data_IF_217605041607
#
_entry.id   IF_217605041607
#
_cell.length_a   1.000
_cell.length_b   1.000
_cell.length_c   1.000
_cell.angle_alpha   90.00
_cell.angle_beta   90.00
_cell.angle_gamma   90.00
#
_symmetry.space_group_name_H-M   'P 1'
#
loop_
_entity.id
_entity.type
_entity.pdbx_description
1 polymer ?
#
# COMPACT_ATOMS: atom_id res chain seq x y z
N UNK A 1 -0.67 11.68 9.76
CA UNK A 1 -0.29 11.99 8.17
C UNK A 1 -0.52 12.86 7.44
N UNK A 2 -1.98 12.35 6.91
CA UNK A 2 -2.82 13.97 6.78
C UNK A 2 -2.34 15.03 6.90
N UNK A 3 -1.73 15.73 8.44
CA UNK A 3 -1.60 17.02 8.52
C UNK A 3 -0.83 17.77 7.80
N UNK A 4 0.37 17.20 7.54
CA UNK A 4 1.36 17.33 6.74
C UNK A 4 1.17 17.86 5.45
N UNK A 5 0.07 17.14 4.19
CA UNK A 5 -0.50 17.58 3.04
C UNK A 5 -1.53 18.41 2.95
N UNK A 6 -2.64 18.86 3.62
CA UNK A 6 -3.58 20.07 4.37
C UNK A 6 -2.59 21.37 4.87
N UNK A 7 -2.11 20.94 5.61
CA UNK A 7 -1.07 22.31 5.84
C UNK A 7 -0.20 23.25 4.86
N UNK A 8 0.67 22.28 3.78
CA UNK A 8 1.31 22.55 3.02
C UNK A 8 0.70 23.39 2.15
N UNK A 9 -0.69 22.82 1.82
CA UNK A 9 -1.68 23.17 0.78
C UNK A 9 -2.36 24.05 1.26
N UNK A 10 -2.62 24.64 2.79
CA UNK A 10 -3.19 26.72 3.58
C UNK A 10 -1.79 27.30 3.43
N UNK A 11 -0.60 26.19 3.98
CA UNK A 11 0.27 27.77 4.42
C UNK A 11 1.13 27.77 3.23
N UNK A 12 1.24 27.76 1.72
CA UNK A 12 1.04 28.29 0.57
C UNK A 12 1.11 29.52 0.33
N UNK A 13 -0.49 29.90 0.49
CA UNK A 13 -1.18 31.04 1.02
C UNK A 13 -0.94 31.68 1.81
N UNK A 14 -0.97 31.40 3.02
CA UNK A 14 -0.70 31.98 4.38
C UNK A 14 0.31 33.04 4.31
N UNK A 15 -0.12 33.83 4.76
CA UNK A 15 1.51 35.14 4.97
C UNK A 15 2.35 35.53 6.07
N UNK A 16 3.50 34.94 5.40
CA UNK A 16 4.61 35.16 6.37
C UNK A 16 5.27 33.68 6.43
N UNK A 17 5.98 32.93 6.97
CA UNK A 17 6.85 31.69 7.32
C UNK A 17 6.13 30.77 8.32
N UNK A 18 5.93 29.66 7.30
CA UNK A 18 4.74 28.28 8.62
C UNK A 18 6.52 27.61 8.31
N UNK A 19 6.57 27.08 9.72
CA UNK A 19 7.25 25.90 9.81
C UNK A 19 6.96 24.83 10.37
N UNK A 20 7.01 24.10 9.53
CA UNK A 20 6.38 22.10 9.79
C UNK A 20 7.37 21.67 10.60
N UNK A 21 7.83 21.19 11.85
CA UNK A 21 8.83 20.31 12.55
C UNK A 21 7.66 18.46 12.82
N UNK A 22 8.86 17.51 12.58
CA UNK A 22 8.43 16.20 12.56
C UNK A 22 7.65 16.11 11.73
N UNK A 23 8.27 16.71 10.04
CA UNK A 23 7.23 16.25 9.14
C UNK A 23 7.44 15.08 8.78
N UNK A 24 6.41 14.43 7.78
CA UNK A 24 6.89 13.43 6.66
C UNK A 24 7.33 13.76 5.64
N UNK A 25 8.42 12.22 5.85
CA UNK A 25 9.58 12.42 5.01
C UNK A 25 9.12 11.83 3.39
N UNK A 26 7.78 11.36 3.04
CA UNK A 26 7.12 10.06 2.13
C UNK A 26 7.72 10.93 0.94
N UNK A 27 8.04 10.26 -0.49
CA UNK A 27 8.52 10.34 -1.56
C UNK A 27 7.42 11.67 -1.64
N UNK A 28 5.56 10.97 -1.97
CA UNK A 28 4.37 11.74 -2.19
C UNK A 28 4.24 13.49 -1.69
N UNK A 29 5.43 13.45 -0.30
CA UNK A 29 5.30 14.56 0.45
C UNK A 29 6.37 15.82 -0.40
N UNK A 30 7.34 14.96 -1.07
CA UNK A 30 8.84 15.64 -1.86
C UNK A 30 8.24 16.17 -3.14
N UNK A 31 7.11 15.31 -3.36
CA UNK A 31 6.39 15.59 -4.78
C UNK A 31 5.77 16.68 -4.84
N UNK A 32 4.52 16.88 -4.09
CA UNK A 32 3.87 17.68 -3.87
C UNK A 32 4.47 19.16 -3.20
N UNK A 33 5.23 19.32 -2.64
CA UNK A 33 6.79 20.31 -2.35
C UNK A 33 7.14 20.64 -3.78
N UNK A 34 7.56 19.70 -4.29
CA UNK A 34 8.18 20.12 -6.21
C UNK A 34 6.91 20.84 -7.44
N UNK A 35 5.65 19.92 -7.00
CA UNK A 35 5.14 20.67 -7.47
C UNK A 35 4.42 21.96 -7.49
N UNK A 36 3.86 22.23 -6.24
CA UNK A 36 4.11 23.52 -5.65
C UNK A 36 4.94 24.71 -5.85
N UNK A 37 6.18 24.34 -5.59
CA UNK A 37 7.34 25.27 -6.13
C UNK A 37 7.45 25.40 -7.49
N UNK A 38 7.53 23.98 -8.69
CA UNK A 38 7.17 24.67 -9.90
C UNK A 38 5.66 25.73 -10.43
N UNK A 39 5.07 25.88 -9.59
CA UNK A 39 3.55 26.89 -9.63
C UNK A 39 4.17 28.24 -9.31
N UNK A 40 5.37 28.39 -8.35
CA UNK A 40 5.78 29.79 -7.72
C UNK A 40 6.06 29.64 -6.40
N UNK A 41 5.38 28.65 -5.16
CA UNK A 41 6.15 28.46 -4.11
C UNK A 41 6.90 28.36 -3.97
N UNK A 42 6.88 28.93 -2.36
CA UNK A 42 8.37 29.06 -2.08
C UNK A 42 8.83 27.80 -0.64
N UNK A 43 8.79 26.75 -0.81
CA UNK A 43 8.66 25.10 -0.02
C UNK A 43 10.77 24.91 0.06
N UNK A 44 10.78 24.74 1.31
CA UNK A 44 12.55 24.19 1.53
C UNK A 44 12.26 23.16 2.26
N UNK A 45 13.05 22.20 2.76
CA UNK A 45 13.38 20.73 3.43
C UNK A 45 12.24 20.18 3.00
N UNK A 46 11.76 19.63 2.42
CA UNK A 46 11.28 18.81 1.69
C UNK A 46 11.66 17.30 1.36
N UNK A 47 11.02 16.72 2.70
CA UNK A 47 12.02 15.09 2.98
C UNK A 47 13.11 14.92 3.91
N UNK A 48 12.75 16.16 4.59
CA UNK A 48 13.59 15.91 6.11
C UNK A 48 12.52 16.56 6.98
N UNK A 49 12.88 16.50 8.13
CA UNK A 49 11.99 16.54 9.76
C UNK A 49 11.18 18.15 9.79
N UNK A 50 12.15 18.94 8.65
CA UNK A 50 11.90 20.16 8.87
C UNK A 50 11.20 20.80 7.59
N UNK A 51 9.72 21.37 7.56
CA UNK A 51 9.84 21.87 6.12
C UNK A 51 8.91 23.47 6.54
N UNK A 52 9.61 23.97 5.82
CA UNK A 52 9.79 26.05 5.85
C UNK A 52 9.32 25.83 4.67
N UNK A 53 7.97 26.98 4.78
CA UNK A 53 6.74 27.38 3.54
C UNK A 53 6.85 28.96 3.80
N UNK A 54 7.38 29.46 2.71
CA UNK A 54 7.03 30.99 2.76
C UNK A 54 5.85 31.37 1.83
N UNK A 55 4.62 31.65 2.27
CA UNK A 55 3.41 32.37 1.76
C UNK A 55 3.76 32.96 0.52
N UNK A 56 3.35 32.93 -0.82
CA UNK A 56 3.21 33.62 -1.54
C UNK A 56 1.57 34.19 -2.03
N UNK A 57 1.71 35.52 -2.60
CA UNK A 57 0.58 36.00 -3.19
C UNK A 57 -0.65 35.08 -4.69
N UNK A 58 0.41 34.69 -4.97
CA UNK A 58 0.40 34.09 -6.25
C UNK A 58 0.55 32.70 -6.86
N UNK A 59 0.11 31.69 -7.22
CA UNK A 59 0.50 30.71 -7.36
C UNK A 59 0.03 30.30 -9.74
N UNK A 60 1.37 29.80 -10.60
CA UNK A 60 0.75 29.70 -11.52
C UNK A 60 0.27 28.30 -12.30
N UNK A 61 -0.58 28.20 -12.90
CA UNK A 61 -1.16 26.87 -13.72
C UNK A 61 0.33 26.32 -14.34
N UNK A 62 0.68 25.01 -14.29
CA UNK A 62 1.84 24.39 -14.69
C UNK A 62 0.94 22.84 -15.33
N UNK A 63 1.90 22.53 -16.11
CA UNK A 63 1.94 21.20 -16.64
C UNK A 63 2.78 19.93 -15.75
N UNK A 64 2.59 19.36 -15.44
CA UNK A 64 3.60 18.65 -14.16
C UNK A 64 2.86 16.44 -14.03
N UNK A 65 4.18 15.96 -14.12
CA UNK A 65 3.97 14.66 -13.83
C UNK A 65 4.48 14.34 -12.49
N UNK A 66 3.41 13.64 -12.15
CA UNK A 66 3.48 13.19 -10.27
C UNK A 66 4.33 11.59 -10.52
N UNK A 67 4.73 11.51 -9.42
CA UNK A 67 5.59 10.58 -9.13
C UNK A 67 4.76 9.15 -9.04
N UNK A 68 4.93 8.07 -9.75
CA UNK A 68 4.21 6.74 -9.53
C UNK A 68 4.09 6.61 -7.77
N UNK A 69 3.09 5.76 -8.10
CA UNK A 69 2.61 5.42 -6.28
C UNK A 69 2.90 4.23 -5.70
N UNK A 70 3.97 4.41 -5.16
CA UNK A 70 5.20 3.15 -4.24
C UNK A 70 3.75 2.04 -3.75
N UNK A 71 2.91 2.59 -3.48
CA UNK A 71 1.69 1.80 -2.44
C UNK A 71 1.10 0.72 -3.55
N UNK A 72 0.78 1.13 -4.66
CA UNK A 72 -0.23 0.48 -5.82
C UNK A 72 0.88 -0.82 -6.39
N UNK A 73 2.40 0.12 -6.70
CA UNK A 73 3.26 -1.01 -6.83
C UNK A 73 3.66 -1.72 -5.96
N UNK A 74 3.68 -1.73 -4.55
CA UNK A 74 4.15 -2.54 -4.08
C UNK A 74 2.61 -3.61 -3.54
N UNK A 75 1.13 -3.38 -3.68
CA UNK A 75 0.41 -3.96 -3.76
C UNK A 75 0.73 -5.41 -5.04
N UNK A 76 0.87 -4.82 -6.12
CA UNK A 76 1.06 -5.81 -7.33
C UNK A 76 2.41 -6.33 -7.01
N UNK A 77 3.55 -5.94 -6.49
CA UNK A 77 4.48 -6.80 -6.17
C UNK A 77 3.97 -7.95 -4.76
N UNK A 78 3.31 -7.54 -3.70
CA UNK A 78 2.38 -8.17 -2.89
C UNK A 78 1.71 -9.59 -3.83
N UNK A 79 0.97 -9.33 -4.65
CA UNK A 79 0.00 -10.27 -5.30
C UNK A 79 0.72 -11.01 -6.10
N UNK A 80 2.06 -10.67 -6.62
CA UNK A 80 2.70 -11.55 -7.61
C UNK A 80 3.46 -12.54 -6.58
N UNK A 81 3.91 -12.25 -5.39
CA UNK A 81 4.25 -13.40 -4.12
C UNK A 81 3.40 -13.66 -3.61
N UNK A 82 2.36 -13.55 -3.60
CA UNK A 82 1.10 -13.91 -2.89
C UNK A 82 0.46 -15.42 -4.10
N UNK A 83 0.52 -15.05 -5.08
CA UNK A 83 -0.06 -16.36 -6.46
C UNK A 83 1.43 -17.09 -6.49
N UNK A 84 2.54 -16.61 -6.00
CA UNK A 84 3.56 -17.10 -6.97
C UNK A 84 3.93 -17.07 -8.32
N UNK A 85 3.64 -16.05 -8.68
CA UNK A 85 3.93 -15.72 -10.19
C UNK A 85 5.16 -14.90 -10.56
N UNK A 86 5.08 -14.22 -11.63
CA UNK A 86 5.85 -13.85 -12.38
C UNK A 86 5.58 -12.16 -12.98
N UNK A 87 5.84 -11.01 -12.29
CA UNK A 87 5.17 -9.94 -12.97
C UNK A 87 6.12 -8.80 -13.26
N UNK A 88 6.25 -8.32 -13.85
CA UNK A 88 6.78 -7.11 -13.89
C UNK A 88 6.41 -5.61 -14.34
N UNK A 89 6.28 -4.93 -13.18
CA UNK A 89 5.90 -3.59 -12.43
C UNK A 89 6.37 -2.48 -13.05
N UNK A 90 6.06 -1.99 -14.11
CA UNK A 90 6.73 -0.49 -14.88
C UNK A 90 6.36 0.61 -14.32
N UNK A 91 6.99 1.51 -14.90
CA UNK A 91 6.63 2.93 -14.56
C UNK A 91 6.54 3.38 -12.97
N UNK A 92 7.71 2.92 -12.05
CA UNK A 92 8.02 2.83 -11.18
C UNK A 92 9.56 3.52 -10.54
N UNK A 93 9.33 4.01 -9.21
CA UNK A 93 11.15 4.60 -8.65
C UNK A 93 10.90 3.30 -7.70
N UNK A 94 12.18 2.18 -8.39
CA UNK A 94 12.82 1.09 -7.31
C UNK A 94 13.17 1.61 -5.75
N UNK A 95 13.61 3.36 -5.75
CA UNK A 95 14.50 3.82 -4.87
C UNK A 95 13.35 3.59 -3.75
N UNK A 96 11.84 4.49 -4.18
CA UNK A 96 10.86 4.30 -3.28
C UNK A 96 9.99 3.24 -2.74
N UNK A 97 10.86 1.56 -3.55
CA UNK A 97 10.32 0.59 -3.00
C UNK A 97 11.57 -0.09 -2.05
N UNK A 98 12.37 0.26 -1.70
CA UNK A 98 13.43 -0.58 -0.91
C UNK A 98 13.12 -1.51 0.11
N UNK A 99 12.01 -0.69 1.06
CA UNK A 99 11.70 -1.31 2.03
C UNK A 99 10.91 -2.42 2.07
N UNK A 100 9.96 -2.42 0.89
CA UNK A 100 8.97 -3.05 0.46
C UNK A 100 9.81 -4.24 -0.26
N UNK A 101 10.66 -3.80 -1.28
CA UNK A 101 11.48 -4.97 -2.55
C UNK A 101 12.37 -6.09 -0.88
N UNK A 102 12.70 -5.21 0.23
CA UNK A 102 13.44 -5.83 1.11
C UNK A 102 12.98 -6.80 1.80
N UNK A 103 11.80 -6.43 2.34
CA UNK A 103 10.79 -7.49 2.85
C UNK A 103 10.58 -8.43 2.20
N UNK A 104 10.12 -8.51 0.76
CA UNK A 104 10.02 -9.40 0.16
C UNK A 104 11.12 -10.31 -0.06
N UNK A 105 11.95 -10.17 -0.59
CA UNK A 105 13.60 -10.72 -0.36
C UNK A 105 13.78 -11.68 0.41
N UNK A 106 13.52 -11.50 1.97
CA UNK A 106 13.67 -11.70 2.76
C UNK A 106 12.49 -13.10 3.64
N UNK A 107 11.52 -12.62 2.95
CA UNK A 107 10.50 -13.79 2.85
C UNK A 107 10.48 -15.03 1.66
N UNK A 108 11.69 -14.87 0.57
CA UNK A 108 12.34 -15.83 -0.42
C UNK A 108 12.11 -15.22 -1.89
N UNK A 109 11.08 -13.91 -1.96
CA UNK A 109 10.93 -13.64 -3.19
C UNK A 109 12.03 -13.02 -4.44
N UNK A 110 12.16 -13.55 -5.13
CA UNK A 110 13.36 -12.72 -6.46
C UNK A 110 12.41 -11.37 -7.00
N UNK A 111 13.44 -10.61 -6.44
CA UNK A 111 13.27 -8.91 -7.00
C UNK A 111 14.25 -8.53 -7.84
N UNK A 112 13.94 -8.42 -8.65
CA UNK A 112 15.12 -8.07 -9.72
C UNK A 112 14.77 -6.09 -9.81
N UNK A 113 15.66 -5.51 -10.13
CA UNK A 113 15.25 -4.02 -10.15
C UNK A 113 16.01 -3.53 -11.49
N UNK A 114 14.83 -2.26 -12.36
CA UNK A 114 15.40 -1.87 -13.74
C UNK A 114 15.69 -0.58 -13.07
N UNK A 115 15.68 0.54 -14.39
CA UNK A 115 16.10 1.88 -13.70
C UNK A 115 14.15 2.65 -13.66
N UNK A 116 12.99 1.96 -14.30
CA UNK A 116 12.17 2.68 -13.75
C UNK A 116 11.19 1.45 -13.77
N UNK A 117 11.72 -0.07 -13.84
CA UNK A 117 10.80 -1.32 -13.70
C UNK A 117 10.93 -2.00 -12.12
N UNK A 118 10.30 -2.71 -11.66
CA UNK A 118 10.92 -4.30 -11.22
C UNK A 118 10.31 -5.46 -11.29
N UNK A 119 11.03 -6.31 -11.19
CA UNK A 119 10.38 -7.70 -11.45
C UNK A 119 10.29 -8.78 -10.42
N UNK A 120 9.12 -9.09 -10.45
CA UNK A 120 8.97 -10.14 -8.77
C UNK A 120 8.60 -11.55 -9.50
N UNK A 121 9.36 -12.49 -9.32
CA UNK A 121 9.20 -13.57 -9.19
C UNK A 121 9.36 -13.94 -8.02
N UNK A 122 8.05 -15.54 -7.42
CA UNK A 122 7.85 -16.28 -6.43
C UNK A 122 8.00 -17.89 -6.88
N UNK A 123 9.19 -18.15 -6.57
CA UNK A 123 9.24 -19.92 -7.05
C UNK A 123 8.59 -20.74 -6.29
N UNK A 124 8.46 -20.26 -5.20
CA UNK A 124 8.76 -21.38 -3.69
C UNK A 124 7.27 -20.76 -2.59
N UNK A 125 7.33 -21.42 -1.58
CA UNK A 125 6.91 -21.00 -0.16
C UNK A 125 7.17 -19.95 0.03
N UNK A 126 6.58 -18.70 0.77
CA UNK A 126 7.09 -17.71 1.22
C UNK A 126 7.46 -18.26 3.06
N UNK A 127 8.62 -17.72 3.02
CA UNK A 127 9.33 -17.48 4.37
C UNK A 127 8.58 -16.41 5.77
N UNK A 128 8.70 -16.94 6.88
CA UNK A 128 8.08 -15.86 8.09
C UNK A 128 9.29 -14.24 8.20
N UNK A 129 8.59 -13.51 8.22
CA UNK A 129 9.31 -12.49 8.04
C UNK A 129 8.47 -11.05 9.21
N UNK A 130 9.80 -10.75 9.88
CA UNK A 130 9.35 -10.13 11.27
C UNK A 130 9.55 -8.57 10.49
N UNK A 131 8.08 -7.52 10.80
CA UNK A 131 7.73 -6.42 10.00
C UNK A 131 7.63 -5.44 10.93
N UNK A 132 8.12 -4.08 10.78
CA UNK A 132 7.68 -3.31 11.23
C UNK A 132 7.04 -1.75 10.94
N UNK A 133 6.00 -1.48 11.06
CA UNK A 133 6.05 -0.22 10.37
C UNK A 133 6.50 1.23 11.13
N UNK A 134 7.24 1.97 9.88
CA UNK A 134 7.87 3.05 10.08
C UNK A 134 7.51 4.39 9.54
N UNK A 135 8.03 5.35 9.55
CA UNK A 135 7.96 6.58 8.56
C UNK A 135 9.30 6.47 7.53
N UNK A 136 8.84 6.99 6.36
CA UNK A 136 10.11 6.79 5.72
C UNK A 136 11.36 7.13 5.57
N UNK A 137 12.84 6.31 6.16
CA UNK A 137 12.48 5.42 4.59
C UNK A 137 12.00 3.88 5.00
N UNK A 138 11.25 3.48 6.41
CA UNK A 138 11.61 2.74 7.03
C UNK A 138 9.93 1.98 6.09
N UNK A 139 9.54 0.50 6.73
CA UNK A 139 8.43 -0.14 5.96
C UNK A 139 7.13 0.78 5.87
N UNK A 140 6.33 0.81 5.10
CA UNK A 140 5.65 2.11 4.86
C UNK A 140 3.88 1.52 5.47
N UNK A 141 3.30 2.09 6.71
CA UNK A 141 2.00 1.52 7.53
C UNK A 141 0.76 1.50 6.67
N UNK A 142 0.91 2.04 5.22
CA UNK A 142 -0.36 1.92 4.03
C UNK A 142 0.53 0.14 3.24
N UNK A 143 1.62 -0.38 3.69
CA UNK A 143 1.82 -1.43 2.84
C UNK A 143 1.55 -2.45 4.34
N UNK A 144 1.32 -2.56 5.43
CA UNK A 144 0.72 -3.25 6.69
C UNK A 144 -0.37 -4.26 6.14
N UNK A 145 -1.17 -3.98 5.75
CA UNK A 145 -2.28 -4.96 5.32
C UNK A 145 -2.11 -5.81 3.96
N UNK A 146 -1.43 -5.49 3.28
CA UNK A 146 -1.23 -6.27 1.82
C UNK A 146 -0.10 -7.24 2.69
N UNK A 147 1.08 -6.61 3.40
CA UNK A 147 2.22 -8.07 4.26
C UNK A 147 1.47 -9.13 5.01
N UNK A 148 0.63 -8.47 5.35
CA UNK A 148 -0.08 -9.42 6.81
C UNK A 148 -0.86 -10.45 5.70
N UNK A 149 -0.93 -10.30 4.77
CA UNK A 149 -1.90 -11.63 3.78
C UNK A 149 -0.80 -12.52 3.20
N UNK A 150 0.04 -11.56 2.94
CA UNK A 150 1.44 -13.16 2.66
C UNK A 150 1.63 -13.36 3.81
N UNK A 151 1.89 -12.91 4.81
CA UNK A 151 2.57 -13.36 6.27
C UNK A 151 1.16 -14.56 6.62
N UNK A 152 0.18 -14.48 6.18
CA UNK A 152 -1.07 -15.45 6.40
C UNK A 152 -0.65 -16.74 5.93
N UNK A 153 -0.01 -16.57 4.80
CA UNK A 153 0.79 -17.84 4.13
C UNK A 153 2.38 -18.27 4.31
N UNK A 154 2.48 -17.48 4.79
CA UNK A 154 4.38 -17.53 5.19
C UNK A 154 4.54 -19.26 6.31
N UNK A 155 5.32 -19.94 5.68
CA UNK A 155 5.43 -20.93 6.64
C UNK A 155 6.77 -20.41 8.21
N UNK A 156 5.77 -20.53 8.98
CA UNK A 156 6.08 -20.09 10.81
C UNK A 156 5.73 -19.01 11.02
N UNK A 157 6.18 -18.46 12.01
CA UNK A 157 5.22 -17.32 12.49
C UNK A 157 6.14 -16.17 12.51
N UNK A 158 5.04 -15.11 12.31
CA UNK A 158 5.40 -13.50 11.84
C UNK A 158 5.28 -12.90 13.04
N UNK A 159 5.73 -11.47 13.27
CA UNK A 159 5.17 -10.60 14.20
C UNK A 159 5.34 -9.45 13.23
N UNK A 160 4.07 -8.69 12.85
CA UNK A 160 4.19 -7.14 12.45
C UNK A 160 3.65 -6.38 13.39
N UNK A 161 4.60 -5.24 13.73
CA UNK A 161 4.35 -4.19 14.36
C UNK A 161 3.86 -2.92 14.17
N UNK A 162 2.77 -2.35 14.33
CA UNK A 162 2.24 -0.82 14.12
C UNK A 162 2.90 -0.11 14.52
N UNK A 163 3.85 0.90 14.25
CA UNK A 163 4.24 2.25 15.15
C UNK A 163 4.26 3.38 14.92
N UNK A 164 3.46 3.53 13.43
CA UNK A 164 2.57 4.65 13.02
C UNK A 164 1.25 5.16 12.78
N UNK A 165 0.11 4.35 12.70
CA UNK A 165 -0.67 4.29 13.18
C UNK A 165 -1.70 3.57 14.02
N UNK A 166 -2.65 4.75 14.30
CA UNK A 166 -3.38 3.55 15.84
C UNK A 166 -4.05 2.92 15.46
N UNK A 167 -5.04 1.61 15.56
CA UNK A 167 -5.98 0.87 15.86
C UNK A 167 -5.93 0.58 13.92
N UNK A 168 -4.65 0.02 13.31
CA UNK A 168 -4.70 -0.29 11.77
C UNK A 168 -5.12 -1.80 11.52
N UNK A 169 -4.83 -2.70 12.90
CA UNK A 169 -5.53 -4.15 12.56
C UNK A 169 -7.07 -4.50 12.39
N UNK A 170 -7.94 -3.74 12.00
CA UNK A 170 -9.46 -3.59 11.96
C UNK A 170 -9.70 -4.80 10.25
N UNK A 171 -9.17 -5.11 9.87
CA UNK A 171 -8.78 -5.67 8.35
C UNK A 171 -8.82 -7.48 9.03
N UNK A 172 -7.83 -7.51 10.02
CA UNK A 172 -7.59 -8.51 10.33
C UNK A 172 -8.59 -10.07 10.56
N UNK A 173 -10.24 -9.33 11.37
CA UNK A 173 -11.06 -10.08 11.37
C UNK A 173 -11.84 -10.79 10.11
N UNK A 174 -11.30 -10.01 9.10
CA UNK A 174 -11.84 -10.36 7.48
C UNK A 174 -10.40 -11.56 7.16
N UNK A 175 -9.15 -11.43 7.52
CA UNK A 175 -8.54 -12.62 7.43
C UNK A 175 -8.86 -13.35 7.78
N UNK A 176 -9.33 -13.44 9.15
CA UNK A 176 -9.62 -14.85 9.89
C UNK A 176 -10.67 -15.20 9.44
N UNK A 177 -11.35 -14.68 8.49
CA UNK A 177 -12.91 -15.34 8.39
C UNK A 177 -12.38 -15.79 6.95
N UNK A 178 -11.37 -16.19 6.36
CA UNK A 178 -10.50 -16.98 5.22
C UNK A 178 -9.63 -17.69 5.71
N UNK A 179 -9.61 -18.15 7.54
CA UNK A 179 -8.79 -19.12 7.92
C UNK A 179 -7.41 -18.69 8.29
N UNK A 180 -7.11 -17.44 7.91
CA UNK A 180 -5.58 -16.55 8.80
C UNK A 180 -5.67 -16.85 10.50
N UNK A 181 -4.58 -17.72 10.64
CA UNK A 181 -4.40 -17.31 12.15
C UNK A 181 -3.24 -16.00 12.96
N UNK A 182 -4.11 -15.07 13.24
CA UNK A 182 -4.07 -13.68 13.53
C UNK A 182 -4.18 -13.47 14.75
N UNK A 183 -3.59 -13.29 16.02
CA UNK A 183 -3.80 -12.47 16.96
C UNK A 183 -3.21 -11.47 17.47
N UNK A 184 -3.84 -9.96 18.01
CA UNK A 184 -3.26 -8.92 18.09
C UNK A 184 -3.26 -8.43 19.41
N UNK A 185 -2.17 -7.87 19.75
CA UNK A 185 -1.49 -7.38 21.08
C UNK A 185 -1.32 -5.99 21.15
N UNK A 186 -1.92 -5.18 21.16
CA UNK A 186 -1.61 -3.61 20.75
C UNK A 186 -1.58 -3.49 19.79
N UNK A 187 0.10 -3.11 19.56
CA UNK A 187 0.44 -2.22 18.44
C UNK A 187 1.36 -3.46 17.69
N UNK A 188 0.63 -4.71 17.95
CA UNK A 188 1.03 -6.15 17.43
C UNK A 188 0.55 -7.26 16.82
N UNK A 189 0.76 -7.57 15.97
CA UNK A 189 -0.12 -8.53 15.18
C UNK A 189 1.32 -9.96 15.10
N UNK A 190 0.51 -11.58 15.81
CA UNK A 190 1.56 -12.71 15.65
C UNK A 190 0.50 -12.94 14.85
N UNK A 191 1.11 -13.07 13.84
CA UNK A 191 0.40 -14.12 12.57
C UNK A 191 1.40 -15.99 12.77
N UNK A 192 0.67 -16.68 12.58
CA UNK A 192 1.21 -17.92 11.91
C UNK A 192 0.55 -18.54 10.87
N UNK A 193 1.39 -18.39 9.72
CA UNK A 193 1.18 -18.81 8.59
C UNK A 193 0.68 -20.17 8.58
N UNK A 194 -0.68 -20.43 7.47
CA UNK A 194 -1.65 -21.45 7.19
C UNK A 194 -0.85 -21.90 5.45
N UNK A 195 -1.44 -23.18 5.66
CA UNK A 195 -1.10 -23.33 4.34
C UNK A 195 -1.94 -23.17 2.99
N UNK A 196 -2.73 -22.70 3.01
CA UNK A 196 -3.75 -22.29 2.57
C UNK A 196 -4.86 -21.01 3.07
N UNK A 197 -4.72 -19.83 2.46
CA UNK A 197 -6.39 -19.19 2.84
C UNK A 197 -7.67 -20.07 2.19
N UNK A 198 -8.63 -19.97 2.73
CA UNK A 198 -10.17 -20.06 1.86
C UNK A 198 -10.94 -18.71 1.34
N UNK A 199 -11.02 -19.15 0.68
CA UNK A 199 -12.16 -17.77 -0.27
C UNK A 199 -13.35 -17.92 0.81
N UNK A 200 -14.07 -16.83 1.10
CA UNK A 200 -15.18 -16.54 1.98
C UNK A 200 -15.64 -15.19 1.53
N UNK A 201 -17.05 -14.23 2.09
CA UNK A 201 -17.13 -12.86 2.13
C UNK A 201 -16.78 -12.07 3.00
N UNK A 202 -16.22 -11.37 2.42
CA UNK A 202 -14.84 -10.27 3.44
C UNK A 202 -15.84 -9.27 2.69
N UNK A 203 -15.05 -8.18 3.68
CA UNK A 203 -15.31 -6.26 3.52
C UNK A 203 -14.06 -5.97 3.16
N UNK A 204 -14.35 -4.79 2.68
CA UNK A 204 -13.40 -3.49 1.90
C UNK A 204 -13.37 -2.66 3.22
N UNK A 205 -12.59 -3.09 4.35
CA UNK A 205 -13.11 -1.92 5.20
C UNK A 205 -12.65 -0.16 5.42
N UNK A 206 -11.30 -0.76 5.05
CA UNK A 206 -10.51 0.73 4.43
C UNK A 206 -9.65 0.51 3.20
N UNK A 207 -9.69 1.48 2.03
CA UNK A 207 -8.09 1.22 0.71
C UNK A 207 -7.41 0.59 1.48
N UNK A 208 -6.70 0.31 1.82
CA UNK A 208 -6.07 -0.81 2.73
C UNK A 208 -5.99 -2.00 3.08
N UNK A 209 -6.73 -2.23 3.38
CA UNK A 209 -7.43 -3.53 3.59
C UNK A 209 -8.19 -4.23 2.53
N UNK A 210 -8.77 -3.63 1.77
CA UNK A 210 -9.21 -4.07 0.45
C UNK A 210 -8.33 -4.68 -0.59
N UNK A 211 -6.95 -3.87 -1.02
CA UNK A 211 -6.07 -4.43 -1.67
C UNK A 211 -5.40 -5.68 -0.78
N UNK A 212 -5.56 -5.27 0.39
CA UNK A 212 -4.90 -7.19 1.06
C UNK A 212 -6.23 -7.81 0.92
N UNK A 213 -7.20 -7.78 0.75
CA UNK A 213 -8.75 -8.75 0.82
C UNK A 213 -8.55 -9.16 -0.63
N UNK A 214 -7.99 -8.57 -1.55
CA UNK A 214 -7.72 -8.66 -3.03
C UNK A 214 -6.58 -9.45 -3.21
N UNK A 215 -5.45 -9.34 -2.51
CA UNK A 215 -4.50 -10.39 -2.36
C UNK A 215 -4.85 -11.45 -1.71
N UNK A 216 -5.31 -11.67 -0.73
CA UNK A 216 -5.81 -12.72 0.01
C UNK A 216 -6.42 -13.38 -0.80
N UNK A 217 -7.52 -12.65 -1.36
CA UNK A 217 -8.59 -13.61 -2.36
C UNK A 217 -8.01 -14.38 -3.76
N UNK A 218 -6.75 -13.63 -4.30
CA UNK A 218 -5.99 -14.12 -5.13
C UNK A 218 -5.44 -15.38 -4.83
N UNK A 219 -4.97 -15.42 -3.60
CA UNK A 219 -4.49 -16.77 -3.22
C UNK A 219 -5.12 -18.16 -2.36
N UNK A 220 -6.29 -17.77 -1.99
CA UNK A 220 -7.40 -18.26 -1.29
C UNK A 220 -7.74 -19.76 -2.16
N UNK A 221 -8.18 -20.53 -1.69
CA UNK A 221 -8.84 -21.99 -2.29
C UNK A 221 -10.47 -21.45 -2.33
N UNK A 222 -10.72 -21.40 -3.75
CA UNK A 222 -12.05 -21.21 -3.87
C UNK A 222 -12.66 -19.65 -3.97
N UNK A 223 -13.65 -19.39 -3.70
CA UNK A 223 -14.25 -18.08 -4.59
C UNK A 223 -14.13 -17.16 -3.25
N UNK A 224 -13.95 -15.97 -3.29
CA UNK A 224 -13.79 -14.89 -2.79
C UNK A 224 -14.82 -13.47 -2.87
N UNK A 225 -15.69 -13.20 -1.91
CA UNK A 225 -16.59 -11.80 -2.80
C UNK A 225 -15.91 -11.11 -1.76
N UNK A 226 -15.66 -10.01 -2.07
CA UNK A 226 -15.05 -8.62 -1.55
C UNK A 226 -16.19 -7.51 -1.82
N UNK A 227 -16.86 -7.46 -0.45
CA UNK A 227 -18.28 -6.30 -0.04
C UNK A 227 -17.57 -4.92 -0.28
N UNK A 228 -18.04 -3.49 -0.43
CA UNK A 228 -17.52 -2.36 0.10
C UNK A 228 -16.12 -1.76 -0.86
N UNK A 229 -16.55 -2.10 -2.07
CA UNK A 229 -15.33 -2.43 -2.86
C UNK A 229 -15.17 -0.83 -3.55
N UNK A 230 -15.85 0.14 -3.67
CA UNK A 230 -15.59 1.26 -3.14
C UNK A 230 -14.80 2.36 -2.28
N UNK A 231 -14.29 1.75 -1.37
CA UNK A 231 -12.95 1.88 -0.87
C UNK A 231 -11.39 1.65 -1.75
N UNK A 232 -11.75 1.01 -2.46
CA UNK A 232 -10.61 0.62 -3.43
C UNK A 232 -10.65 1.45 -4.37
N UNK A 233 -11.76 1.66 -5.34
CA UNK A 233 -11.99 2.11 -6.41
C UNK A 233 -11.34 3.64 -6.07
N UNK A 234 -11.34 4.26 -4.85
CA UNK A 234 -10.94 5.82 -5.03
C UNK A 234 -9.67 6.23 -4.88
N UNK A 235 -8.48 4.83 -4.69
CA UNK A 235 -7.51 4.71 -5.04
C UNK A 235 -6.21 3.73 -5.81
N UNK A 236 -6.67 2.46 -6.44
CA UNK A 236 -6.58 1.87 -7.17
C UNK A 236 -7.46 2.10 -8.54
N UNK A 237 -6.91 2.85 -9.90
CA UNK A 237 -7.17 2.92 -11.15
C UNK A 237 -7.44 1.54 -11.75
N UNK A 238 -8.92 0.77 -12.25
CA UNK A 238 -8.51 -0.40 -12.82
C UNK A 238 -8.26 -1.12 -12.57
N UNK A 239 -8.32 -1.69 -10.83
CA UNK A 239 -7.53 -2.53 -10.35
C UNK A 239 -8.13 -3.97 -10.76
N UNK A 240 -9.28 -4.43 -11.36
CA UNK A 240 -9.70 -5.55 -11.58
C UNK A 240 -9.28 -5.81 -13.14
N UNK A 241 -9.44 -4.67 -13.99
CA UNK A 241 -8.71 -5.38 -15.59
C UNK A 241 -7.45 -5.31 -15.24
N UNK A 242 -6.38 -4.83 -14.71
CA UNK A 242 -4.96 -4.57 -14.49
C UNK A 242 -4.93 -6.46 -13.59
N UNK A 243 -5.30 -6.83 -12.77
CA UNK A 243 -5.47 -7.93 -12.52
C UNK A 243 -5.72 -8.60 -13.34
N UNK A 244 -7.22 -9.24 -14.43
CA UNK A 244 -7.41 -9.66 -15.07
C UNK A 244 -6.35 -9.78 -16.26
N UNK A 245 -5.81 -8.97 -16.61
CA UNK A 245 -4.69 -8.57 -17.50
C UNK A 245 -3.23 -9.39 -17.29
N UNK A 246 -3.04 -9.58 -16.03
CA UNK A 246 -1.96 -10.27 -15.42
C UNK A 246 -2.33 -12.03 -15.14
N UNK A 247 -3.73 -12.25 -15.70
CA UNK A 247 -4.54 -13.91 -15.39
C UNK A 247 -5.00 -13.91 -14.43
N UNK A 248 -5.61 -13.04 -13.54
CA UNK A 248 -6.25 -12.99 -12.02
C UNK A 248 -7.60 -13.41 -13.00
N UNK A 249 -8.55 -14.86 -11.90
CA UNK A 249 -9.98 -14.44 -12.62
C UNK A 249 -10.39 -14.32 -10.99
N UNK A 250 -11.28 -12.76 -11.42
CA UNK A 250 -11.75 -12.21 -11.01
C UNK A 250 -12.54 -11.25 -11.88
N UNK A 251 -13.70 -10.78 -11.04
CA UNK A 251 -15.17 -9.72 -12.11
C UNK A 251 -15.28 -8.86 -11.13
N UNK A 252 -15.89 -7.67 -12.11
CA UNK A 252 -17.36 -6.86 -10.87
C UNK A 252 -18.16 -7.64 -10.82
N UNK A 253 -19.04 -7.49 -10.27
CA UNK A 253 -20.57 -7.90 -9.71
C UNK A 253 -21.44 -6.93 -9.40
N UNK A 254 -22.06 -6.63 -10.20
CA UNK A 254 -22.86 -5.26 -10.07
C UNK A 254 -24.45 -5.80 -9.59
N UNK A 255 -24.36 -5.70 -8.18
CA UNK A 255 -25.20 -5.70 -7.19
C UNK A 255 -26.59 -4.66 -7.93
N UNK A 256 -28.05 -5.29 -8.39
CA UNK A 256 -28.91 -4.44 -8.59
C UNK A 256 -29.49 -3.67 -7.51
N UNK A 257 -28.94 -4.18 -5.94
CA UNK A 257 -29.79 -3.65 -4.74
C UNK A 257 -28.49 -2.47 -4.05
N UNK A 258 -27.72 -2.97 -4.19
CA UNK A 258 -26.50 -1.67 -3.72
C UNK A 258 -25.36 -1.63 -4.58
N UNK A 259 -24.74 -0.90 -4.67
CA UNK A 259 -23.94 0.07 -5.66
C UNK A 259 -22.44 -1.37 -5.48
N UNK A 260 -21.75 -1.85 -6.19
CA UNK A 260 -20.80 -2.96 -6.86
C UNK A 260 -20.33 -3.66 -5.53
N UNK A 261 -19.98 -4.54 -5.91
CA UNK A 261 -19.24 -5.70 -4.96
C UNK A 261 -18.33 -6.72 -6.16
N UNK A 262 -16.71 -6.93 -5.77
CA UNK A 262 -16.27 -7.75 -6.59
C UNK A 262 -16.26 -9.27 -6.20
N UNK A 263 -15.77 -10.22 -7.26
CA UNK A 263 -16.12 -11.45 -6.69
C UNK A 263 -14.53 -11.84 -7.16
N UNK A 264 -13.58 -12.91 -6.64
CA UNK A 264 -12.52 -13.47 -7.31
C UNK A 264 -12.66 -14.59 -7.13
N UNK A 265 -12.51 -15.28 -8.06
CA UNK A 265 -12.81 -17.14 -8.05
C UNK A 265 -11.65 -17.82 -8.00
#
# INVERSE_FOLDING_TARGET
RGLGDVYKRQAVKAKGLTVIENAAREPHVVDLANFLNSMGANISGAGTDVIKIRGVEHLKGITYSIIPDQIEAGTYMAAAAATRGDVLVKNVTPKHLESITAKLMEMGVTVVEYDDAVRVRCDGPLSKCNVKTMPHPGFPTDMQPQIAALLSIAQGTSILNESVWENRFRYVEELKRMGAQITVEGKSAIIEGVEYLKGAPVRATDLRAGAAMIIAGLAAHGVTKIEDIEHIQRGYEDIVEKFVGLGADMYLMLDPTNSDTAKIG
#
